data_IF_502090688152
#
_entry.id   IF_502090688152
#
_cell.length_a   1.000
_cell.length_b   1.000
_cell.length_c   1.000
_cell.angle_alpha   90.00
_cell.angle_beta   90.00
_cell.angle_gamma   90.00
#
_symmetry.space_group_name_H-M   'P 1'
#
loop_
_entity.id
_entity.type
_entity.pdbx_description
1 polymer ?
#
# COMPACT_ATOMS: atom_id res chain seq x y z
N UNK A 1 -21.81 -39.22 23.50
CA UNK A 1 -21.79 -37.97 24.04
C UNK A 1 -20.21 -37.65 23.76
N UNK A 2 -19.49 -36.89 22.79
CA UNK A 2 -20.40 -35.45 22.44
C UNK A 2 -19.38 -35.12 21.68
N UNK A 3 -20.06 -34.76 20.29
CA UNK A 3 -19.18 -34.29 18.98
C UNK A 3 -19.88 -32.59 19.36
N UNK A 4 -18.52 -31.76 19.68
CA UNK A 4 -18.65 -30.26 19.66
C UNK A 4 -18.64 -30.15 17.59
N UNK A 5 -19.34 -29.62 17.65
CA UNK A 5 -19.64 -28.86 15.63
C UNK A 5 -19.41 -27.63 16.25
N UNK A 6 -18.58 -26.63 16.54
CA UNK A 6 -18.04 -25.11 15.82
C UNK A 6 -18.62 -24.73 14.91
N UNK A 7 -20.01 -24.20 15.38
CA UNK A 7 -20.88 -22.91 15.09
C UNK A 7 -20.24 -21.79 14.04
N UNK A 8 -19.57 -21.63 12.90
CA UNK A 8 -19.15 -21.04 11.97
C UNK A 8 -20.44 -19.88 11.77
N UNK A 9 -20.26 -18.64 12.64
CA UNK A 9 -21.03 -17.67 12.35
C UNK A 9 -20.88 -17.02 11.10
N UNK A 10 -21.04 -17.51 10.23
CA UNK A 10 -21.64 -16.47 8.67
C UNK A 10 -22.49 -15.37 9.35
N UNK A 11 -21.69 -13.97 9.17
CA UNK A 11 -22.63 -12.78 8.99
C UNK A 11 -23.36 -13.18 7.68
N UNK A 12 -24.17 -13.31 7.38
CA UNK A 12 -25.18 -13.24 6.70
C UNK A 12 -25.53 -11.78 6.91
N UNK A 13 -25.23 -11.00 5.37
CA UNK A 13 -26.26 -9.70 5.28
C UNK A 13 -27.68 -10.01 5.68
N UNK A 14 -27.95 -8.97 6.46
CA UNK A 14 -29.98 -9.25 6.77
C UNK A 14 -30.67 -9.79 5.81
N UNK A 15 -30.64 -9.54 4.76
CA UNK A 15 -31.61 -9.99 4.01
C UNK A 15 -31.91 -10.61 2.88
N UNK A 16 -30.50 -11.56 2.62
CA UNK A 16 -30.28 -12.25 1.19
C UNK A 16 -30.62 -11.98 0.19
N UNK A 17 -29.97 -10.58 -0.05
CA UNK A 17 -30.31 -9.22 -1.39
C UNK A 17 -28.94 -9.94 -2.01
N UNK A 18 -28.43 -10.56 -3.08
CA UNK A 18 -27.23 -10.68 -3.78
C UNK A 18 -27.00 -9.13 -3.91
N UNK A 19 -25.39 -8.71 -3.61
CA UNK A 19 -25.01 -7.31 -3.88
C UNK A 19 -25.12 -7.49 -5.42
N UNK A 20 -25.46 -6.13 -5.49
CA UNK A 20 -25.59 -5.94 -7.13
C UNK A 20 -24.47 -6.15 -7.90
N UNK A 21 -24.46 -6.76 -9.18
CA UNK A 21 -23.36 -7.10 -9.77
C UNK A 21 -23.07 -6.26 -11.15
N UNK A 22 -21.75 -5.48 -11.40
CA UNK A 22 -21.60 -4.09 -11.18
C UNK A 22 -20.70 -4.44 -13.01
N UNK A 23 -21.23 -4.40 -14.06
CA UNK A 23 -20.87 -4.44 -15.29
C UNK A 23 -19.72 -3.13 -15.88
N UNK A 24 -18.83 -3.49 -15.85
CA UNK A 24 -17.43 -2.37 -16.16
C UNK A 24 -18.39 -1.40 -17.46
N UNK A 25 -18.97 -1.84 -18.62
CA UNK A 25 -19.55 -1.21 -19.18
C UNK A 25 -20.69 -0.28 -18.81
N UNK A 26 -21.36 -0.47 -17.82
CA UNK A 26 -22.04 0.54 -17.35
C UNK A 26 -21.52 2.01 -15.96
N UNK A 27 -19.63 2.03 -16.21
CA UNK A 27 -19.47 2.80 -15.37
C UNK A 27 -18.39 3.57 -16.66
N UNK A 28 -18.41 5.01 -16.09
CA UNK A 28 -17.37 6.18 -16.94
C UNK A 28 -16.12 5.61 -16.95
N UNK A 29 -15.44 5.66 -18.35
CA UNK A 29 -14.03 5.54 -18.49
C UNK A 29 -13.81 7.05 -18.32
N UNK A 30 -11.70 6.33 -17.31
CA UNK A 30 -11.52 7.89 -17.45
C UNK A 30 -11.73 9.00 -18.02
N UNK A 31 -11.47 8.66 -19.34
CA UNK A 31 -11.45 9.87 -20.86
C UNK A 31 -12.68 10.68 -20.58
N UNK A 32 -13.65 9.88 -19.92
CA UNK A 32 -15.65 10.68 -19.78
C UNK A 32 -15.44 11.51 -18.97
N UNK A 33 -14.22 11.45 -17.82
CA UNK A 33 -14.75 12.03 -16.58
C UNK A 33 -14.29 13.53 -16.74
N UNK A 34 -15.36 14.67 -16.83
CA UNK A 34 -14.10 15.72 -16.89
C UNK A 34 -13.39 15.98 -15.32
N UNK A 35 -12.05 16.68 -15.65
CA UNK A 35 -11.62 17.45 -14.89
C UNK A 35 -12.21 18.09 -13.52
N UNK A 36 -12.07 17.96 -12.76
CA UNK A 36 -12.18 18.52 -11.55
C UNK A 36 -11.41 19.71 -11.07
N UNK A 37 -11.37 20.40 -11.35
CA UNK A 37 -10.59 22.16 -10.97
C UNK A 37 -9.43 21.95 -11.55
N UNK A 38 -9.02 22.98 -11.02
CA UNK A 38 -7.23 23.25 -11.72
C UNK A 38 -6.18 23.05 -10.59
N UNK A 39 -5.22 22.34 -11.53
CA UNK A 39 -4.31 21.54 -10.29
C UNK A 39 -3.25 22.93 -9.77
N UNK A 40 -3.64 22.38 -8.56
CA UNK A 40 -2.70 23.78 -7.20
C UNK A 40 -1.36 23.12 -7.73
N UNK A 41 -0.84 23.74 -8.56
CA UNK A 41 1.07 23.41 -8.62
C UNK A 41 1.42 24.07 -6.85
N UNK A 42 2.48 22.92 -6.10
CA UNK A 42 3.13 22.87 -5.48
C UNK A 42 4.42 23.56 -5.95
N UNK A 43 4.80 23.04 -6.64
CA UNK A 43 6.61 23.32 -6.98
C UNK A 43 6.13 24.28 -7.78
N UNK A 44 7.47 25.01 -7.37
CA UNK A 44 7.27 26.31 -8.26
C UNK A 44 8.48 26.10 -10.13
N UNK A 45 9.23 24.91 -10.32
CA UNK A 45 9.81 24.70 -11.16
C UNK A 45 9.31 23.39 -11.86
N UNK A 46 9.36 22.93 -12.86
CA UNK A 46 9.30 21.93 -13.19
C UNK A 46 10.03 20.61 -13.35
N UNK A 47 9.47 19.24 -12.79
CA UNK A 47 10.43 18.59 -12.28
C UNK A 47 10.75 17.70 -13.32
N UNK A 48 10.19 18.15 -14.57
CA UNK A 48 10.38 17.26 -15.65
C UNK A 48 10.41 18.34 -17.13
N UNK A 49 11.29 18.25 -17.94
CA UNK A 49 11.28 19.58 -19.07
C UNK A 49 9.95 18.68 -20.64
N UNK A 50 9.64 17.42 -20.35
CA UNK A 50 8.63 16.55 -21.40
C UNK A 50 8.54 15.77 -20.10
N UNK A 51 6.92 15.77 -20.50
CA UNK A 51 5.65 14.56 -19.53
C UNK A 51 6.05 13.31 -20.46
N UNK A 52 6.63 12.49 -18.89
CA UNK A 52 7.43 11.02 -19.41
C UNK A 52 5.74 10.08 -19.79
N UNK A 53 4.61 10.72 -19.45
CA UNK A 53 3.11 10.27 -19.59
C UNK A 53 2.32 11.18 -20.13
N UNK A 54 2.39 11.50 -22.09
CA UNK A 54 1.67 12.30 -22.81
C UNK A 54 0.32 12.28 -22.58
N UNK A 55 -0.42 13.15 -23.05
CA UNK A 55 -1.90 13.07 -23.18
C UNK A 55 -2.21 11.61 -24.18
N UNK A 56 -2.69 10.82 -23.75
CA UNK A 56 -3.21 9.48 -24.44
C UNK A 56 -5.16 9.24 -25.06
N UNK A 57 -5.76 9.96 -25.30
CA UNK A 57 -7.18 9.10 -25.39
C UNK A 57 -7.34 7.79 -25.42
N UNK A 58 -6.83 7.07 -26.15
CA UNK A 58 -7.02 5.29 -26.52
C UNK A 58 -6.68 4.52 -24.94
N UNK A 59 -5.54 5.40 -24.29
CA UNK A 59 -5.43 4.85 -22.91
C UNK A 59 -6.45 5.39 -21.64
N UNK A 60 -6.81 6.59 -22.15
CA UNK A 60 -7.75 7.63 -21.22
C UNK A 60 -8.80 6.15 -21.46
N UNK A 61 -9.40 5.78 -22.24
CA UNK A 61 -10.88 5.21 -22.76
C UNK A 61 -11.16 3.72 -21.95
N UNK A 62 -9.48 3.03 -21.19
CA UNK A 62 -9.68 1.48 -20.85
C UNK A 62 -9.15 2.25 -19.79
N UNK A 63 -9.06 2.61 -18.78
CA UNK A 63 -9.21 2.65 -17.72
C UNK A 63 -10.61 3.18 -16.97
N UNK A 64 -11.02 2.70 -16.00
CA UNK A 64 -12.63 3.01 -15.18
C UNK A 64 -12.01 3.46 -13.91
N UNK A 65 -12.15 4.66 -13.39
CA UNK A 65 -12.10 4.48 -11.76
C UNK A 65 -13.35 4.31 -11.06
N UNK A 66 -12.82 3.58 -10.29
CA UNK A 66 -14.47 3.04 -9.39
C UNK A 66 -14.16 2.72 -7.60
N UNK A 67 -14.83 3.67 -7.16
CA UNK A 67 -14.87 3.34 -5.78
C UNK A 67 -15.98 2.55 -5.19
N UNK A 68 -15.56 1.25 -4.42
CA UNK A 68 -16.65 0.22 -4.87
C UNK A 68 -15.55 -1.05 -3.88
N UNK A 69 -16.42 -2.50 -4.42
CA UNK A 69 -15.91 -3.77 -3.87
C UNK A 69 -16.06 -4.38 -5.15
N UNK A 70 -14.50 -5.05 -5.15
CA UNK A 70 -14.29 -5.45 -6.76
C UNK A 70 -14.61 -6.98 -6.78
N UNK A 71 -15.09 -7.56 -5.90
CA UNK A 71 -16.11 -8.71 -5.54
C UNK A 71 -16.93 -8.56 -6.53
N UNK A 72 -17.66 -7.69 -7.02
CA UNK A 72 -18.98 -7.17 -7.96
C UNK A 72 -18.72 -7.48 -8.92
N UNK A 73 -17.44 -6.89 -9.49
CA UNK A 73 -17.47 -6.57 -10.38
C UNK A 73 -17.37 -8.45 -11.94
N UNK A 74 -18.00 -8.01 -12.84
CA UNK A 74 -18.03 -8.81 -13.94
C UNK A 74 -16.98 -8.63 -14.84
N UNK A 75 -15.79 -9.22 -14.72
CA UNK A 75 -14.47 -8.72 -15.96
C UNK A 75 -13.64 -10.26 -15.75
N UNK A 76 -12.95 -10.37 -16.55
CA UNK A 76 -12.22 -11.29 -16.81
C UNK A 76 -11.76 -12.05 -15.47
N UNK A 77 -10.88 -10.75 -15.40
CA UNK A 77 -9.94 -11.24 -13.81
C UNK A 77 -9.86 -10.52 -12.97
N UNK A 78 -9.97 -10.45 -11.55
CA UNK A 78 -10.10 -9.32 -10.50
C UNK A 78 -8.55 -9.95 -9.50
N UNK A 79 -7.95 -9.13 -9.20
CA UNK A 79 -7.09 -9.10 -7.95
C UNK A 79 -7.35 -9.32 -6.59
N UNK A 80 -6.66 -10.67 -5.95
CA UNK A 80 -6.33 -10.54 -4.50
C UNK A 80 -5.46 -10.49 -4.10
N UNK A 81 -4.71 -9.05 -3.56
CA UNK A 81 -3.93 -9.02 -2.59
C UNK A 81 -3.51 -10.13 -1.62
N UNK A 82 -2.63 -10.36 -1.30
CA UNK A 82 -2.73 -12.03 -0.16
C UNK A 82 -1.44 -11.75 0.82
N UNK A 83 -1.44 -12.85 1.53
CA UNK A 83 0.24 -13.11 1.98
C UNK A 83 0.70 -14.59 1.40
N UNK A 84 1.59 -14.56 1.49
CA UNK A 84 2.57 -15.79 1.45
C UNK A 84 2.02 -17.03 1.52
N UNK A 85 0.97 -17.51 2.27
CA UNK A 85 0.35 -18.76 2.69
C UNK A 85 -1.22 -18.51 2.64
N UNK A 86 -1.62 -17.61 2.24
CA UNK A 86 -3.09 -17.46 2.01
C UNK A 86 -3.78 -17.57 3.42
N UNK A 87 -3.04 -16.90 4.15
CA UNK A 87 -3.54 -17.30 5.55
C UNK A 87 -4.40 -15.46 6.18
N UNK A 88 -4.18 -14.52 5.06
CA UNK A 88 -4.33 -12.83 5.64
C UNK A 88 -5.82 -12.88 6.24
N UNK A 89 -5.81 -12.37 7.08
CA UNK A 89 -6.85 -11.86 7.57
C UNK A 89 -7.10 -10.77 7.58
N UNK A 90 -8.11 -10.02 6.30
CA UNK A 90 -8.34 -8.62 6.26
C UNK A 90 -9.19 -8.90 5.74
N UNK A 91 -10.36 -7.50 5.75
CA UNK A 91 -11.66 -7.53 4.62
C UNK A 91 -11.70 -7.75 3.44
N UNK A 92 -11.07 -7.53 2.68
CA UNK A 92 -10.56 -7.86 1.24
C UNK A 92 -10.89 -9.31 0.81
N UNK A 93 -9.70 -9.85 1.74
CA UNK A 93 -9.74 -12.00 1.99
C UNK A 93 -10.99 -12.50 2.56
N UNK A 94 -11.56 -11.76 3.35
CA UNK A 94 -12.84 -12.37 4.10
C UNK A 94 -13.58 -12.08 2.70
N UNK A 95 -14.23 -10.89 1.97
CA UNK A 95 -14.69 -10.81 1.06
C UNK A 95 -14.71 -11.54 -0.11
N UNK A 96 -13.69 -12.18 -0.49
CA UNK A 96 -12.98 -12.98 -1.49
C UNK A 96 -13.53 -14.42 -1.30
N UNK A 97 -13.12 -15.28 0.02
CA UNK A 97 -13.39 -16.08 0.02
C UNK A 97 -15.09 -16.15 0.30
N UNK A 98 -15.74 -15.25 1.38
CA UNK A 98 -17.24 -15.44 1.47
C UNK A 98 -17.98 -15.21 0.16
N UNK A 99 -17.92 -14.31 -0.98
CA UNK A 99 -18.81 -14.42 -2.28
C UNK A 99 -17.64 -15.05 -3.42
N UNK A 100 -16.54 -15.83 -3.12
CA UNK A 100 -16.13 -17.31 -4.25
C UNK A 100 -17.11 -18.14 -3.98
N UNK A 101 -17.46 -18.53 -2.93
CA UNK A 101 -17.56 -19.74 -1.79
C UNK A 101 -16.06 -20.53 -1.32
N UNK A 102 -16.91 -21.78 -0.65
CA UNK A 102 -15.75 -22.85 -0.60
C UNK A 102 -15.17 -22.89 -1.00
N UNK A 103 -14.95 -23.58 -2.09
CA UNK A 103 -14.31 -23.93 -3.17
C UNK A 103 -13.21 -23.26 -3.78
N UNK A 104 -13.13 -22.26 -3.61
CA UNK A 104 -12.01 -20.75 -3.80
C UNK A 104 -10.52 -21.23 -2.40
N UNK A 105 -11.80 -21.40 -1.35
CA UNK A 105 -10.88 -21.88 -0.07
C UNK A 105 -9.68 -23.23 -0.66
N UNK A 106 -10.52 -24.06 -0.92
CA UNK A 106 -10.20 -25.35 -1.13
C UNK A 106 -9.25 -25.34 -2.29
N UNK A 107 -8.99 -24.97 -3.54
CA UNK A 107 -8.25 -24.87 -4.30
C UNK A 107 -6.75 -24.20 -3.69
N UNK A 108 -7.13 -22.76 -3.03
CA UNK A 108 -5.58 -22.17 -2.94
C UNK A 108 -4.74 -22.86 -1.37
N UNK A 109 -6.22 -23.69 -0.49
CA UNK A 109 -5.20 -24.15 0.68
C UNK A 109 -4.75 -25.63 0.03
N UNK A 110 -5.30 -26.47 -0.78
CA UNK A 110 -4.80 -27.44 -0.89
C UNK A 110 -3.87 -27.66 -2.51
N UNK A 111 -3.97 -27.11 -3.47
CA UNK A 111 -3.22 -26.85 -4.47
C UNK A 111 -2.15 -25.85 -4.50
N UNK A 112 -2.52 -24.56 -4.00
CA UNK A 112 -1.52 -23.79 -4.43
C UNK A 112 -0.51 -23.68 -3.38
N UNK A 113 -1.03 -24.20 -1.92
CA UNK A 113 0.01 -23.43 -0.69
C UNK A 113 0.84 -22.76 -0.23
N UNK A 114 1.62 -22.14 -1.61
CA UNK A 114 2.75 -20.51 -1.17
C UNK A 114 2.72 -20.04 -2.30
N UNK A 115 2.48 -18.46 -2.34
CA UNK A 115 2.75 -17.50 -3.28
C UNK A 115 3.82 -16.84 -2.96
N UNK A 116 5.12 -16.49 -3.86
CA UNK A 116 6.24 -15.97 -3.74
C UNK A 116 5.70 -14.51 -3.51
N UNK A 117 6.32 -13.34 -2.81
CA UNK A 117 6.51 -12.19 -3.40
C UNK A 117 6.64 -11.68 -4.43
N UNK A 118 5.42 -10.67 -5.10
CA UNK A 118 5.68 -10.68 -6.44
C UNK A 118 5.22 -11.37 -7.36
N UNK A 119 4.65 -12.60 -6.81
CA UNK A 119 4.46 -14.06 -7.57
C UNK A 119 3.33 -13.42 -8.15
N UNK A 120 2.53 -14.39 -9.24
CA UNK A 120 0.87 -14.49 -9.45
C UNK A 120 0.33 -15.78 -9.63
N UNK A 121 -0.14 -15.96 -8.80
CA UNK A 121 -1.37 -17.00 -8.94
C UNK A 121 -2.78 -17.10 -9.65
N UNK A 122 -3.02 -18.18 -10.48
CA UNK A 122 -4.31 -17.74 -10.90
C UNK A 122 -5.48 -19.01 -10.90
N UNK A 123 -6.54 -18.74 -9.73
CA UNK A 123 -7.74 -19.71 -9.62
C UNK A 123 -8.50 -19.01 -10.25
N UNK A 124 -9.50 -19.79 -10.26
CA UNK A 124 -10.86 -19.58 -11.10
C UNK A 124 -12.11 -18.83 -10.35
N UNK A 125 -12.91 -18.36 -10.74
CA UNK A 125 -13.80 -17.09 -10.02
C UNK A 125 -14.53 -17.71 -9.08
N UNK A 126 -15.26 -18.91 -8.76
CA UNK A 126 -16.21 -19.47 -8.83
C UNK A 126 -17.46 -18.82 -8.79
N UNK A 127 -18.06 -18.46 -7.14
CA UNK A 127 -19.51 -17.80 -7.46
C UNK A 127 -19.07 -16.47 -7.91
N UNK A 128 -18.30 -15.92 -7.98
CA UNK A 128 -18.01 -14.38 -8.37
C UNK A 128 -17.95 -14.17 -9.36
N UNK A 129 -18.72 -12.84 -10.04
CA UNK A 129 -19.04 -12.31 -11.16
C UNK A 129 -17.66 -12.37 -12.31
N UNK A 130 -16.65 -12.84 -11.65
CA UNK A 130 -15.24 -12.62 -12.60
C UNK A 130 -15.00 -13.92 -12.76
N UNK A 131 -13.87 -13.95 -13.70
CA UNK A 131 -14.35 -15.13 -14.32
C UNK A 131 -12.50 -16.11 -13.71
N UNK A 132 -11.89 -15.46 -13.46
CA UNK A 132 -10.51 -15.67 -12.53
C UNK A 132 -10.75 -14.99 -11.23
N UNK A 133 -9.30 -15.39 -10.66
CA UNK A 133 -8.76 -14.72 -9.43
C UNK A 133 -7.58 -14.33 -9.50
N UNK A 134 -6.90 -13.14 -9.59
CA UNK A 134 -5.22 -13.34 -9.90
C UNK A 134 -4.80 -12.75 -8.28
N UNK A 135 -3.96 -13.85 -8.10
CA UNK A 135 -3.58 -13.86 -6.32
C UNK A 135 -2.07 -13.20 -6.12
N UNK A 136 -1.74 -12.66 -5.83
CA UNK A 136 -0.32 -11.68 -6.01
C UNK A 136 0.02 -11.53 -4.20
N UNK A 137 1.40 -11.76 -3.68
CA UNK A 137 1.39 -11.10 -2.38
C UNK A 137 2.44 -9.70 -2.55
N UNK A 138 1.91 -8.69 -2.33
CA UNK A 138 2.67 -7.73 -2.16
C UNK A 138 3.91 -7.53 -1.02
N UNK A 139 4.91 -6.46 -1.02
CA UNK A 139 6.10 -6.43 -0.30
C UNK A 139 6.07 -5.82 1.17
N UNK A 140 6.33 -6.47 1.65
CA UNK A 140 6.34 -5.80 3.47
C UNK A 140 7.55 -4.92 3.21
N UNK A 141 7.11 -3.30 3.99
CA UNK A 141 7.47 -2.35 3.57
C UNK A 141 8.61 -2.10 4.32
N UNK A 142 9.98 -1.89 4.37
CA UNK A 142 10.94 -1.19 5.39
C UNK A 142 11.50 -0.06 5.05
N UNK A 143 11.38 0.79 5.56
CA UNK A 143 12.08 2.15 5.16
C UNK A 143 13.70 1.87 4.46
N UNK A 144 14.32 0.63 5.24
CA UNK A 144 15.79 0.76 5.22
C UNK A 144 15.74 -0.15 3.56
N UNK A 145 14.84 -0.72 3.21
CA UNK A 145 14.76 -1.71 1.53
C UNK A 145 13.59 -0.89 1.37
N UNK A 146 13.70 0.09 1.23
CA UNK A 146 12.49 1.12 0.27
C UNK A 146 12.60 0.83 -1.72
N UNK A 147 13.81 0.44 -1.76
CA UNK A 147 13.96 0.14 -3.39
C UNK A 147 13.54 -1.40 -3.50
N UNK A 148 13.61 -2.35 -2.64
CA UNK A 148 13.84 -3.42 -3.17
C UNK A 148 12.23 -3.64 -2.83
N UNK A 149 11.34 -2.77 -2.15
CA UNK A 149 9.94 -2.72 -1.50
C UNK A 149 9.01 -2.25 -3.19
N UNK A 150 9.82 -1.25 -3.39
CA UNK A 150 9.33 -0.40 -4.55
C UNK A 150 9.09 -1.43 -6.00
N UNK A 151 9.87 -2.22 -6.24
CA UNK A 151 10.55 -3.11 -7.25
C UNK A 151 10.01 -4.70 -7.09
N UNK A 152 9.69 -4.95 -6.02
CA UNK A 152 8.73 -5.73 -5.66
C UNK A 152 7.44 -5.44 -5.99
N UNK A 153 6.86 -4.26 -5.32
CA UNK A 153 5.33 -3.78 -5.68
C UNK A 153 4.99 -3.56 -7.01
N UNK A 154 6.23 -3.05 -8.07
CA UNK A 154 6.30 -2.82 -9.60
C UNK A 154 5.71 -4.49 -10.04
N UNK A 155 6.96 -5.58 -9.99
CA UNK A 155 6.78 -6.70 -9.77
C UNK A 155 5.32 -7.51 -9.75
N UNK A 156 4.62 -6.84 -9.06
CA UNK A 156 3.53 -7.42 -8.89
C UNK A 156 2.20 -7.21 -10.06
N UNK A 157 2.29 -5.91 -10.01
CA UNK A 157 1.43 -5.30 -11.10
C UNK A 157 2.11 -5.83 -12.57
N UNK A 158 2.90 -5.58 -13.01
CA UNK A 158 4.03 -6.07 -14.26
C UNK A 158 3.36 -7.31 -14.40
N UNK A 159 4.02 -9.09 -13.60
CA UNK A 159 3.17 -9.87 -13.80
C UNK A 159 1.78 -10.20 -13.87
N UNK A 160 0.94 -9.50 -13.03
CA UNK A 160 -0.60 -9.56 -13.35
C UNK A 160 -0.79 -9.13 -14.73
N UNK A 161 -0.31 -7.89 -15.32
CA UNK A 161 -0.41 -7.59 -16.39
C UNK A 161 0.18 -8.94 -17.81
N UNK A 162 1.53 -9.29 -17.39
CA UNK A 162 1.93 -9.94 -18.19
C UNK A 162 1.27 -11.60 -18.50
N UNK A 163 0.56 -12.19 -17.31
CA UNK A 163 -0.51 -13.19 -16.99
C UNK A 163 -1.61 -12.69 -17.43
N UNK A 164 -2.15 -12.08 -17.66
CA UNK A 164 -3.74 -11.44 -18.27
C UNK A 164 -3.07 -11.46 -20.11
N UNK A 165 -1.96 -10.64 -20.74
CA UNK A 165 -1.69 -10.73 -21.80
C UNK A 165 -1.11 -12.36 -22.48
N UNK A 166 -0.90 -13.33 -21.36
CA UNK A 166 -0.64 -15.05 -21.97
C UNK A 166 -2.33 -15.68 -22.10
N UNK A 167 -3.30 -15.04 -20.95
CA UNK A 167 -4.61 -15.15 -21.21
C UNK A 167 -5.55 -14.60 -22.19
N UNK A 168 -5.02 -13.80 -22.64
CA UNK A 168 -5.76 -13.13 -23.78
C UNK A 168 -6.76 -12.36 -23.15
N UNK A 169 -6.94 -11.78 -22.04
CA UNK A 169 -7.75 -11.62 -21.05
C UNK A 169 -8.39 -10.42 -21.82
N UNK A 170 -9.91 -9.63 -21.62
CA UNK A 170 -10.54 -8.33 -21.85
C UNK A 170 -10.51 -7.68 -21.49
N UNK A 171 -10.68 -7.96 -20.04
CA UNK A 171 -11.11 -7.10 -18.89
C UNK A 171 -10.42 -7.37 -17.60
N UNK A 172 -9.72 -6.67 -16.87
CA UNK A 172 -9.42 -7.04 -15.30
C UNK A 172 -9.65 -5.71 -14.42
N UNK A 173 -9.79 -5.90 -13.23
CA UNK A 173 -10.22 -5.04 -12.00
C UNK A 173 -8.86 -5.12 -10.77
N UNK A 174 -8.23 -3.86 -10.97
CA UNK A 174 -6.55 -4.40 -10.14
C UNK A 174 -7.50 -3.08 -8.84
N UNK A 175 -6.90 -3.54 -7.21
CA UNK A 175 -6.90 -2.73 -6.64
C UNK A 175 -6.02 -2.71 -5.77
N UNK A 176 -5.55 -1.62 -4.63
CA UNK A 176 -4.18 -1.34 -4.16
C UNK A 176 -3.63 -2.61 -3.46
N UNK A 177 -2.74 -3.01 -3.78
CA UNK A 177 -1.82 -4.29 -3.71
C UNK A 177 -0.65 -3.61 -2.49
N UNK A 178 -0.52 -2.43 -2.14
CA UNK A 178 0.06 -1.78 -0.86
C UNK A 178 -0.94 -1.91 0.11
N UNK A 179 -0.96 -2.93 0.84
CA UNK A 179 -1.28 -3.16 2.03
C UNK A 179 -0.71 -1.84 3.02
N UNK A 180 -1.93 -1.43 3.89
CA UNK A 180 -1.71 -0.94 5.25
C UNK A 180 -0.90 -1.81 6.39
N UNK A 181 -1.49 -2.81 6.41
CA UNK A 181 -1.05 -3.89 7.06
C UNK A 181 0.50 -4.15 6.84
N UNK A 182 0.94 -4.14 5.61
CA UNK A 182 2.16 -4.38 5.30
C UNK A 182 3.52 -2.90 5.12
N UNK A 183 2.72 -2.06 5.98
CA UNK A 183 3.53 -0.94 6.34
C UNK A 183 3.54 0.30 5.19
N UNK A 184 3.38 0.09 3.94
CA UNK A 184 3.58 0.28 2.20
C UNK A 184 3.19 1.98 2.74
N UNK A 185 3.85 3.26 2.10
CA UNK A 185 2.71 4.18 1.98
C UNK A 185 1.62 4.26 0.86
N UNK A 186 0.74 4.64 1.18
CA UNK A 186 -0.33 4.55 0.26
C UNK A 186 -0.16 5.63 -0.73
N UNK A 187 0.54 6.70 -0.77
CA UNK A 187 0.76 7.88 -1.66
C UNK A 187 1.63 6.95 -2.64
N UNK A 188 3.49 6.54 -2.10
CA UNK A 188 4.55 5.70 -2.67
C UNK A 188 4.15 4.57 -3.50
N UNK A 189 3.19 3.60 -3.13
CA UNK A 189 2.34 2.71 -3.30
C UNK A 189 1.39 3.05 -4.97
N UNK A 190 1.03 3.91 -4.98
CA UNK A 190 -0.58 4.57 -5.67
C UNK A 190 0.46 4.84 -7.26
N UNK A 191 2.13 5.67 -6.53
CA UNK A 191 3.09 5.92 -7.73
C UNK A 191 3.67 5.31 -8.49
N UNK A 192 3.45 3.96 -7.66
CA UNK A 192 4.22 2.78 -8.49
C UNK A 192 3.14 2.13 -9.63
N UNK A 193 2.04 2.01 -8.96
CA UNK A 193 0.72 1.27 -9.15
C UNK A 193 0.10 1.92 -10.37
N UNK A 194 0.49 3.43 -10.29
CA UNK A 194 -0.50 4.08 -11.68
C UNK A 194 1.00 4.05 -12.74
N UNK A 195 1.74 4.22 -12.44
CA UNK A 195 3.30 3.97 -13.50
C UNK A 195 3.63 2.99 -13.76
N UNK A 196 2.96 1.81 -13.35
CA UNK A 196 2.83 0.39 -14.27
C UNK A 196 2.29 0.21 -15.15
N UNK A 197 0.90 0.28 -14.64
CA UNK A 197 -0.17 0.54 -15.52
C UNK A 197 -0.33 1.22 -17.08
N UNK A 198 -0.01 2.38 -16.61
CA UNK A 198 -0.09 3.09 -17.80
C UNK A 198 1.27 2.49 -18.69
N UNK A 199 2.78 1.97 -18.24
CA UNK A 199 3.41 1.73 -19.06
C UNK A 199 3.28 0.17 -19.83
N UNK A 200 2.74 -0.52 -19.00
CA UNK A 200 1.56 -2.11 -19.35
C UNK A 200 1.19 -1.73 -20.68
N UNK A 201 0.15 -1.02 -20.55
CA UNK A 201 -0.91 -0.26 -21.00
C UNK A 201 0.14 0.07 -22.74
N UNK A 202 1.04 1.37 -22.59
CA UNK A 202 1.61 1.33 -23.87
C UNK A 202 2.17 0.64 -24.14
N UNK A 203 3.01 -0.49 -24.00
CA UNK A 203 3.44 -1.56 -24.15
C UNK A 203 2.53 -2.68 -24.96
N UNK A 204 1.62 -2.83 -24.66
CA UNK A 204 0.27 -3.68 -25.61
C UNK A 204 -0.11 -2.94 -26.82
N UNK A 205 -0.10 -1.73 -26.42
CA UNK A 205 0.18 -0.76 -27.75
C UNK A 205 0.80 -0.96 -29.02
N UNK A 206 1.64 -0.68 -28.59
CA UNK A 206 3.35 -0.75 -29.39
C UNK A 206 3.51 -2.40 -29.94
N UNK A 207 2.75 -3.37 -29.09
CA UNK A 207 3.23 -4.78 -29.45
C UNK A 207 2.00 -5.12 -30.18
N UNK A 208 0.77 -4.64 -30.45
CA UNK A 208 -0.02 -4.51 -32.16
C UNK A 208 -0.66 -5.95 -31.03
N UNK A 209 -0.48 -6.22 -29.66
CA UNK A 209 -1.71 -7.58 -28.93
C UNK A 209 -2.82 -7.54 -27.70
N UNK A 210 -3.54 -6.09 -28.77
CA UNK A 210 -4.52 -5.51 -28.19
C UNK A 210 -5.62 -6.43 -27.33
N UNK A 211 -5.08 -7.24 -26.95
CA UNK A 211 -6.24 -8.28 -25.61
C UNK A 211 -7.10 -7.33 -24.96
N UNK A 212 -6.48 -6.37 -23.78
CA UNK A 212 -6.99 -5.89 -22.71
C UNK A 212 -7.31 -4.36 -22.64
N UNK A 213 -8.82 -4.15 -23.19
CA UNK A 213 -9.42 -2.87 -23.01
C UNK A 213 -10.31 -2.55 -22.26
N UNK A 214 -10.73 -3.14 -21.07
CA UNK A 214 -10.92 -2.80 -20.27
C UNK A 214 -10.11 -2.78 -18.67
N UNK A 215 -9.60 -1.93 -18.08
CA UNK A 215 -8.87 -1.98 -16.81
C UNK A 215 -9.44 -1.14 -16.09
N UNK A 216 -10.41 -1.80 -14.59
CA UNK A 216 -10.63 -0.82 -13.82
C UNK A 216 -10.05 -1.05 -12.41
N UNK A 217 -9.41 0.26 -12.29
CA UNK A 217 -8.93 0.22 -10.80
C UNK A 217 -9.93 0.58 -9.74
N UNK A 218 -10.15 -0.30 -8.74
CA UNK A 218 -10.95 -0.36 -7.65
C UNK A 218 -10.46 -0.03 -6.49
N UNK A 219 -10.94 1.10 -5.69
CA UNK A 219 -9.93 1.47 -4.50
C UNK A 219 -11.32 1.94 -3.40
N UNK A 220 -11.10 1.17 -2.46
CA UNK A 220 -11.46 1.46 -0.83
C UNK A 220 -11.67 3.31 -0.55
N UNK A 221 -12.88 3.75 -0.35
CA UNK A 221 -12.94 4.82 0.44
C UNK A 221 -11.32 5.73 0.56
N UNK A 222 -10.49 4.77 1.54
CA UNK A 222 -9.42 5.37 2.28
C UNK A 222 -8.10 5.62 1.17
N UNK A 223 -8.82 4.99 -0.26
CA UNK A 223 -6.95 5.35 -0.66
C UNK A 223 -7.93 6.07 -1.82
N UNK A 224 -9.23 6.62 -2.02
CA UNK A 224 -9.75 7.39 -3.27
C UNK A 224 -8.85 8.42 -3.39
N UNK A 225 -9.54 9.49 -2.47
CA UNK A 225 -8.30 10.57 -2.98
C UNK A 225 -6.84 10.69 -3.10
N UNK A 226 -6.03 9.71 -3.04
CA UNK A 226 -5.27 9.60 -3.57
C UNK A 226 -5.26 9.25 -4.66
N UNK A 227 -5.38 8.44 -5.07
CA UNK A 227 -5.91 8.09 -6.81
C UNK A 227 -6.55 9.06 -7.44
N UNK A 228 -7.66 9.66 -6.63
CA UNK A 228 -7.84 11.00 -7.34
C UNK A 228 -7.25 12.25 -7.79
N UNK A 229 -6.00 12.27 -6.83
CA UNK A 229 -5.07 13.54 -7.10
C UNK A 229 -3.63 12.92 -8.06
N UNK A 230 -3.55 11.43 -8.06
CA UNK A 230 -2.47 11.00 -8.64
C UNK A 230 -2.94 10.48 -10.58
N UNK A 231 -4.12 10.19 -10.42
CA UNK A 231 -4.31 9.67 -11.45
C UNK A 231 -4.46 10.51 -12.69
N UNK A 232 -4.29 11.93 -12.82
CA UNK A 232 -4.08 12.90 -13.97
C UNK A 232 -2.46 12.80 -13.85
N UNK A 233 -1.71 12.85 -13.18
CA UNK A 233 -0.03 12.49 -13.55
C UNK A 233 0.18 11.41 -14.44
N UNK A 234 -0.29 10.38 -14.37
CA UNK A 234 0.08 9.25 -15.44
C UNK A 234 -1.38 9.32 -16.50
N UNK A 235 -2.37 9.46 -16.16
CA UNK A 235 -3.34 9.59 -17.52
C UNK A 235 -4.30 11.03 -17.43
N UNK A 236 -2.84 11.50 -18.05
CA UNK A 236 -3.85 12.99 -18.10
C UNK A 236 -4.74 13.14 -19.23
N UNK A 237 -5.68 13.93 -18.92
CA UNK A 237 -7.10 13.88 -19.84
C UNK A 237 -7.25 14.83 -20.53
N UNK A 238 -6.01 15.78 -20.25
CA UNK A 238 -6.58 17.25 -21.34
C UNK A 238 -4.71 17.44 -21.07
N UNK A 239 -4.38 18.19 -22.40
CA UNK A 239 -2.99 18.94 -22.36
C UNK A 239 -2.57 19.65 -21.21
N UNK A 240 -3.77 20.34 -20.45
CA UNK A 240 -3.54 21.42 -19.47
C UNK A 240 -3.18 20.39 -18.08
N UNK A 241 -3.80 19.06 -17.99
CA UNK A 241 -3.46 18.38 -17.32
C UNK A 241 -1.94 17.71 -17.22
N UNK A 242 -1.76 17.84 -18.17
CA UNK A 242 -0.28 17.24 -18.78
C UNK A 242 0.89 17.89 -18.21
N UNK A 243 0.27 19.21 -18.82
CA UNK A 243 1.61 20.42 -18.21
C UNK A 243 1.23 20.64 -17.23
N UNK A 244 0.39 20.31 -16.24
CA UNK A 244 0.55 20.40 -14.57
C UNK A 244 1.04 18.94 -14.00
N UNK A 245 1.50 18.25 -14.53
CA UNK A 245 1.79 16.51 -14.32
C UNK A 245 3.52 17.08 -14.13
N UNK A 246 4.15 17.83 -15.28
CA UNK A 246 5.47 17.92 -14.90
C UNK A 246 5.89 18.60 -13.88
N UNK A 247 5.03 19.27 -12.99
CA UNK A 247 5.46 20.02 -11.99
C UNK A 247 5.57 18.85 -10.34
N UNK A 248 4.52 17.96 -11.00
CA UNK A 248 4.05 17.11 -9.95
C UNK A 248 4.63 15.96 -9.91
N UNK A 249 4.71 15.26 -10.86
CA UNK A 249 5.94 13.89 -11.47
C UNK A 249 7.15 13.91 -10.11
N UNK A 250 7.09 12.72 -9.86
CA UNK A 250 8.34 12.78 -9.11
C UNK A 250 9.86 12.53 -9.88
N UNK A 251 10.63 13.59 -9.70
CA UNK A 251 12.01 13.50 -10.75
C UNK A 251 12.87 12.92 -10.03
N UNK A 252 13.28 12.60 -8.86
CA UNK A 252 14.35 11.76 -8.45
C UNK A 252 14.56 10.38 -8.79
N UNK A 253 14.40 10.07 -10.03
CA UNK A 253 14.22 8.96 -10.87
C UNK A 253 13.75 8.85 -12.37
N UNK A 254 14.87 7.72 -12.70
CA UNK A 254 14.82 7.52 -13.94
C UNK A 254 13.74 6.31 -14.00
N UNK A 255 12.59 6.58 -15.13
CA UNK A 255 11.38 5.66 -15.39
C UNK A 255 11.82 4.32 -16.35
N UNK A 256 11.96 2.94 -16.23
CA UNK A 256 12.34 2.30 -17.15
C UNK A 256 11.03 1.79 -18.09
N UNK A 257 11.46 1.43 -19.07
CA UNK A 257 10.13 1.03 -20.52
C UNK A 257 8.96 0.59 -19.78
N UNK A 258 9.04 -0.43 -19.01
CA UNK A 258 7.87 -1.35 -18.27
C UNK A 258 7.47 -0.78 -17.19
N UNK A 259 8.37 0.55 -16.60
CA UNK A 259 7.56 1.23 -15.12
C UNK A 259 8.37 0.82 -13.80
N UNK A 260 9.41 -0.04 -14.06
CA UNK A 260 10.41 -0.13 -13.47
C UNK A 260 11.16 1.02 -12.70
N UNK A 261 11.59 1.57 -11.43
CA UNK A 261 12.64 2.25 -10.76
C UNK A 261 13.77 1.95 -11.32
N UNK A 262 14.38 2.69 -12.06
CA UNK A 262 16.02 2.92 -12.65
C UNK A 262 16.80 3.13 -11.25
N UNK A 263 17.34 2.56 -10.72
CA UNK A 263 18.25 3.27 -9.93
C UNK A 263 19.66 2.92 -10.45
N UNK A 264 20.50 4.58 -10.70
CA UNK A 264 21.76 4.32 -11.05
C UNK A 264 22.72 3.32 -9.99
N UNK A 265 23.22 2.48 -10.62
CA UNK A 265 24.04 1.35 -10.46
C UNK A 265 24.66 1.82 -9.24
N UNK A 266 24.08 1.16 -7.83
CA UNK A 266 25.72 1.59 -6.81
C UNK A 266 26.87 0.29 -7.34
N UNK A 267 27.90 1.25 -7.54
CA UNK A 267 29.32 0.73 -8.27
C UNK A 267 29.33 -0.15 -6.88
N UNK A 268 29.51 -1.59 -7.04
CA UNK A 268 29.87 -2.13 -6.16
C UNK A 268 31.26 -2.20 -6.58
N UNK A 269 31.96 -1.25 -5.35
CA UNK A 269 33.32 -1.88 -4.95
C UNK A 269 33.73 -2.96 -4.34
N UNK A 270 33.70 -3.27 -5.22
CA UNK A 270 34.55 -4.86 -4.99
C UNK A 270 36.08 -4.25 -4.27
N UNK A 271 36.01 -4.18 -2.57
CA UNK A 271 37.33 -4.04 -2.10
C UNK A 271 37.95 -4.79 -2.04
N UNK A 272 38.90 -5.35 -3.15
CA UNK A 272 39.88 -6.22 -2.81
C UNK A 272 40.30 -6.37 -1.16
N UNK A 273 40.11 -7.63 -0.56
CA UNK A 273 40.57 -8.28 0.90
C UNK A 273 41.79 -7.72 0.97
N UNK A 274 42.43 -6.80 2.26
CA UNK A 274 43.60 -6.32 1.95
C UNK A 274 44.42 -7.21 2.45
N UNK A 275 43.98 -8.21 2.84
CA UNK A 275 45.07 -9.70 3.61
C UNK A 275 45.26 -10.89 2.65
N UNK A 276 45.44 -10.46 1.49
CA UNK A 276 45.93 -11.27 0.75
C UNK A 276 47.30 -10.79 -0.33
N UNK A 277 48.46 -10.64 -0.08
CA UNK A 277 49.90 -10.74 0.21
C UNK A 277 50.24 -12.33 0.19
N UNK A 278 50.15 -13.17 -0.77
CA UNK A 278 50.97 -14.39 -1.09
C UNK A 278 51.85 -14.28 -1.22
N UNK A 279 52.97 -13.91 -0.57
CA UNK A 279 54.47 -14.16 -0.47
C UNK A 279 54.95 -15.46 -0.53
N UNK A 280 55.59 -15.60 -2.28
CA UNK A 280 55.60 -17.01 -2.21
C UNK A 280 57.26 -17.19 -1.33
N UNK A 281 56.88 -17.73 -0.28
CA UNK A 281 58.02 -18.78 0.69
C UNK A 281 57.58 -18.88 1.83
N UNK A 282 56.35 -19.75 2.62
CA UNK A 282 56.51 -20.43 3.43
C UNK A 282 55.12 -21.85 3.53
N UNK A 283 55.89 -23.40 3.41
CA UNK A 283 55.01 -23.91 3.65
C UNK A 283 54.99 -24.19 5.11
N UNK A 284 54.24 -24.46 5.67
CA UNK A 284 54.42 -25.00 6.98
C UNK A 284 52.45 -25.18 7.12
N UNK A 285 52.54 -26.81 7.40
CA UNK A 285 51.14 -27.31 7.64
C UNK A 285 51.02 -27.22 9.62
N UNK A 286 49.95 -25.85 10.09
CA UNK A 286 49.69 -25.78 11.31
C UNK A 286 48.49 -26.75 11.66
N UNK A 287 48.34 -27.83 12.52
CA UNK A 287 47.17 -28.85 12.62
C UNK A 287 46.35 -28.12 13.49
N UNK A 288 45.22 -28.08 13.89
CA UNK A 288 44.20 -27.43 14.56
C UNK A 288 43.68 -28.72 15.76
N UNK A 289 45.07 -28.83 16.73
CA UNK A 289 43.92 -29.79 17.87
C UNK A 289 44.73 -29.35 19.14
N UNK A 290 45.18 -27.50 19.48
CA UNK A 290 45.55 -27.43 20.76
C UNK A 290 45.25 -25.88 21.56
N UNK A 291 44.60 -25.44 21.44
CA UNK A 291 44.21 -24.27 22.42
C UNK A 291 42.88 -24.42 22.83
N UNK A 292 42.29 -25.48 23.68
CA UNK A 292 41.65 -25.26 24.60
C UNK A 292 42.21 -24.86 26.15
N UNK A 293 41.86 -23.95 26.76
CA UNK A 293 42.54 -23.10 27.87
C UNK A 293 42.96 -21.74 27.84
N UNK A 294 42.22 -20.42 27.37
CA UNK A 294 42.15 -19.57 28.45
C UNK A 294 41.15 -18.27 28.50
N UNK A 295 40.45 -18.84 29.34
CA UNK A 295 39.25 -17.93 29.97
C UNK A 295 40.15 -16.53 30.54
N UNK A 296 39.34 -14.83 29.48
CA UNK A 296 39.72 -14.00 30.10
C UNK A 296 38.46 -12.62 29.42
N UNK A 297 37.80 -12.36 30.30
CA UNK A 297 36.79 -11.32 30.29
C UNK A 297 36.64 -10.41 28.88
N UNK A 298 35.09 -10.73 28.47
CA UNK A 298 34.46 -9.56 27.67
C UNK A 298 32.97 -9.38 28.53
N UNK A 299 32.46 -8.47 28.31
CA UNK A 299 31.22 -7.73 28.96
C UNK A 299 30.23 -8.34 28.52
N UNK A 300 29.71 -9.57 27.99
CA UNK A 300 28.67 -10.30 27.44
C UNK A 300 28.50 -11.10 29.19
N UNK A 301 28.56 -11.01 29.94
CA UNK A 301 27.91 -11.45 31.47
C UNK A 301 27.50 -10.20 32.41
N UNK A 302 26.28 -10.08 32.03
CA UNK A 302 25.15 -9.63 33.15
C UNK A 302 23.65 -10.28 32.57
N UNK A 303 23.34 -11.16 33.39
CA UNK A 303 22.15 -11.86 33.31
C UNK A 303 21.09 -10.58 34.17
N UNK A 304 20.39 -10.36 32.80
CA UNK A 304 19.10 -9.00 33.33
C UNK A 304 18.01 -10.78 34.02
N UNK A 305 17.24 -10.43 34.91
CA UNK A 305 16.10 -11.59 34.92
C UNK A 305 14.56 -11.33 34.56
N UNK A 306 14.62 -12.34 34.32
CA UNK A 306 13.07 -12.64 33.83
C UNK A 306 11.79 -11.74 33.42
N UNK A 307 12.10 -10.51 32.48
CA UNK A 307 10.87 -9.83 31.81
C UNK A 307 9.66 -10.50 32.16
N UNK A 308 9.11 -11.52 32.26
CA UNK A 308 7.94 -11.97 31.70
C UNK A 308 7.10 -12.44 33.05
N UNK A 309 7.32 -12.46 34.23
CA UNK A 309 6.68 -12.26 35.37
C UNK A 309 5.91 -11.11 35.75
N UNK A 310 5.53 -10.26 35.59
CA UNK A 310 5.09 -8.82 35.81
C UNK A 310 4.01 -8.49 34.57
N UNK A 311 3.91 -9.64 33.37
CA UNK A 311 2.56 -9.34 32.96
C UNK A 311 1.23 -10.14 33.59
N UNK A 312 1.81 -10.86 34.72
CA UNK A 312 1.16 -12.43 34.64
C UNK A 312 -0.09 -11.80 35.95
N UNK A 313 -0.64 -10.87 36.39
CA UNK A 313 -1.40 -10.56 37.05
C UNK A 313 -2.32 -9.28 37.54
N UNK A 314 -2.70 -8.92 35.72
CA UNK A 314 -3.59 -8.23 35.46
C UNK A 314 -4.38 -8.02 34.77
N UNK A 315 -5.20 -9.59 34.73
CA UNK A 315 -6.39 -9.27 33.99
C UNK A 315 -7.54 -8.82 35.01
N UNK A 316 -8.26 -7.99 33.96
CA UNK A 316 -9.58 -7.58 34.43
C UNK A 316 -10.53 -7.43 33.03
N UNK A 317 -11.17 -8.59 32.93
CA UNK A 317 -12.32 -8.80 31.43
C UNK A 317 -13.46 -7.79 31.37
N UNK A 318 -13.04 -7.19 30.48
CA UNK A 318 -14.54 -6.22 30.03
C UNK A 318 -14.78 -6.95 28.60
N UNK A 319 -16.29 -6.90 29.11
CA UNK A 319 -16.86 -7.52 27.83
C UNK A 319 -16.69 -6.76 26.35
N UNK A 320 -16.59 -8.26 25.31
CA UNK A 320 -16.40 -7.93 24.10
C UNK A 320 -17.33 -6.78 23.59
N UNK A 321 -16.58 -5.86 23.27
CA UNK A 321 -17.49 -4.84 22.28
C UNK A 321 -16.49 -5.14 20.54
N UNK A 322 -17.46 -5.13 19.76
CA UNK A 322 -16.36 -5.39 18.80
C UNK A 322 -15.18 -4.15 18.00
N UNK A 323 -14.37 -5.08 17.33
CA UNK A 323 -13.12 -4.09 17.35
C UNK A 323 -13.38 -2.73 16.71
N UNK A 324 -14.26 -2.93 15.69
CA UNK A 324 -14.70 -0.92 15.51
C UNK A 324 -15.62 0.04 16.59
N UNK A 325 -16.53 -0.50 17.15
CA UNK A 325 -16.96 0.00 17.86
C UNK A 325 -15.72 0.39 19.25
N UNK A 326 -14.89 -0.52 19.77
CA UNK A 326 -14.28 -0.22 20.20
C UNK A 326 -12.61 0.63 20.09
N UNK A 327 -12.83 0.64 19.06
CA UNK A 327 -12.04 1.84 17.98
C UNK A 327 -12.37 3.28 18.22
N UNK A 328 -13.98 3.47 17.91
CA UNK A 328 -14.47 4.50 18.11
C UNK A 328 -14.47 5.31 19.50
N UNK A 329 -15.55 4.43 20.64
CA UNK A 329 -15.15 4.46 21.93
C UNK A 329 -13.72 4.71 22.16
N UNK A 330 -12.72 4.20 21.93
CA UNK A 330 -10.96 5.07 22.89
C UNK A 330 -10.76 5.99 21.74
N UNK A 331 -11.35 6.73 20.31
CA UNK A 331 -10.94 7.62 19.60
C UNK A 331 -11.62 8.73 20.70
N UNK A 332 -13.11 8.42 20.95
CA UNK A 332 -13.70 9.78 21.68
C UNK A 332 -13.77 9.96 23.12
N UNK A 333 -12.94 8.84 23.61
CA UNK A 333 -11.98 8.85 24.91
C UNK A 333 -11.12 10.16 24.85
N UNK A 334 -10.26 9.25 23.88
CA UNK A 334 -8.86 10.01 23.92
C UNK A 334 -9.13 11.69 23.16
N UNK A 335 -10.23 12.14 22.37
CA UNK A 335 -10.64 12.80 22.19
C UNK A 335 -10.92 13.89 22.88
N UNK A 336 -12.02 13.47 23.75
CA UNK A 336 -12.62 14.15 25.24
C UNK A 336 -11.24 14.39 26.25
N UNK A 337 -10.67 13.25 26.74
CA UNK A 337 -9.46 13.57 27.50
C UNK A 337 -8.46 14.86 26.80
N UNK A 338 -8.43 15.15 25.30
CA UNK A 338 -7.22 16.05 25.20
C UNK A 338 -7.74 17.49 25.24
N UNK A 339 -9.45 17.12 24.91
CA UNK A 339 -10.07 18.69 24.84
C UNK A 339 -10.38 19.31 26.40
N UNK A 340 -10.38 18.32 27.43
CA UNK A 340 -10.24 18.86 29.05
C UNK A 340 -8.98 19.29 29.41
N UNK A 341 -7.88 18.57 28.68
CA UNK A 341 -6.88 19.40 29.12
C UNK A 341 -6.47 20.61 28.25
N UNK A 342 -6.89 20.68 27.22
CA UNK A 342 -6.38 21.95 25.96
C UNK A 342 -7.27 23.33 27.50
N UNK A 343 -8.44 22.54 27.76
CA UNK A 343 -8.52 24.05 28.72
C UNK A 343 -8.18 24.53 30.01
N UNK A 344 -7.32 23.50 30.57
CA UNK A 344 -6.35 23.86 31.93
C UNK A 344 -5.13 24.22 31.26
N UNK A 345 -4.24 23.75 30.63
CA UNK A 345 -3.61 23.94 29.88
C UNK A 345 -2.96 25.70 29.40
N UNK A 346 -1.89 26.28 29.21
CA UNK A 346 -1.37 27.09 28.68
C UNK A 346 -0.94 26.86 27.62
N UNK A 347 -2.08 27.65 26.68
CA UNK A 347 -1.62 27.19 24.94
C UNK A 347 -1.35 28.69 24.25
N UNK A 348 -0.55 29.60 25.39
CA UNK A 348 -0.53 31.03 24.74
C UNK A 348 0.55 30.71 23.80
N UNK A 349 1.71 29.83 24.24
CA UNK A 349 2.99 29.69 23.65
C UNK A 349 2.77 29.47 21.84
N UNK A 350 1.33 28.51 21.42
CA UNK A 350 0.89 27.80 20.17
C UNK A 350 0.59 28.76 19.72
N UNK A 351 -0.52 29.49 19.96
CA UNK A 351 -1.35 29.92 19.19
C UNK A 351 -0.90 31.41 19.33
N UNK A 352 0.76 32.47 20.15
CA UNK A 352 1.10 33.30 19.70
C UNK A 352 2.07 32.87 18.61
N UNK A 353 2.46 31.81 17.93
CA UNK A 353 2.84 31.23 17.31
C UNK A 353 2.66 31.86 16.09
N UNK A 354 1.14 31.60 16.04
CA UNK A 354 0.49 31.82 14.62
C UNK A 354 0.94 30.50 13.55
N UNK A 355 1.16 29.38 13.88
CA UNK A 355 1.48 28.72 12.78
C UNK A 355 0.24 27.48 12.95
N UNK A 356 -0.58 27.50 13.18
CA UNK A 356 -1.64 26.83 13.16
C UNK A 356 -2.97 27.65 12.07
N UNK A 357 -3.12 26.88 11.03
CA UNK A 357 -4.19 27.42 10.25
C UNK A 357 -5.07 26.47 10.14
N UNK A 358 -6.56 26.71 10.49
CA UNK A 358 -7.86 26.04 9.80
C UNK A 358 -7.82 26.02 8.04
N UNK A 359 -7.50 25.35 7.47
CA UNK A 359 -7.57 25.20 6.16
C UNK A 359 -8.67 25.03 5.30
N UNK A 360 -9.65 24.32 5.66
CA UNK A 360 -10.78 23.50 5.04
C UNK A 360 -11.13 22.67 6.23
N UNK A 361 -12.18 21.98 5.07
CA UNK A 361 -12.75 20.83 5.55
C UNK A 361 -12.50 19.85 4.75
N UNK A 362 -12.36 18.53 5.43
CA UNK A 362 -11.93 16.83 4.40
C UNK A 362 -13.49 16.95 4.10
N UNK A 363 -13.79 15.65 3.12
CA UNK A 363 -14.66 15.26 2.53
C UNK A 363 -16.21 14.91 3.05
N UNK A 364 -15.24 14.82 4.31
CA UNK A 364 -16.59 14.44 5.30
C UNK A 364 -16.64 15.84 6.47
N UNK A 365 -16.78 16.58 6.04
CA UNK A 365 -16.75 18.26 6.73
C UNK A 365 -16.34 18.07 8.55
N UNK A 366 -15.11 17.77 8.23
CA UNK A 366 -14.15 17.69 9.43
C UNK A 366 -13.11 18.71 8.82
N UNK A 367 -12.54 19.34 10.07
CA UNK A 367 -12.21 20.50 10.06
C UNK A 367 -10.79 19.69 9.63
N UNK A 368 -9.88 20.11 8.89
CA UNK A 368 -8.44 20.19 8.52
C UNK A 368 -7.46 21.34 8.99
N UNK A 369 -6.36 20.86 9.49
CA UNK A 369 -5.39 21.91 10.35
C UNK A 369 -4.11 22.02 9.71
N UNK A 370 -3.56 22.64 9.53
CA UNK A 370 -2.31 22.78 9.15
C UNK A 370 -1.25 23.61 9.57
N UNK A 371 -0.36 23.39 10.07
CA UNK A 371 0.93 23.33 11.13
C UNK A 371 2.18 23.48 10.11
N UNK A 372 2.28 25.29 10.15
CA UNK A 372 3.57 25.43 9.37
C UNK A 372 4.31 26.22 10.02
N UNK A 373 5.93 25.40 10.07
CA UNK A 373 6.89 26.21 10.96
C UNK A 373 7.74 26.53 10.42
N UNK A 374 8.24 28.15 9.93
CA UNK A 374 9.11 28.16 8.98
C UNK A 374 10.37 28.33 9.75
N UNK A 375 10.75 28.85 11.06
CA UNK A 375 11.58 28.78 11.73
C UNK A 375 11.80 28.24 13.36
N UNK A 376 11.40 26.97 13.62
CA UNK A 376 11.19 26.36 14.46
C UNK A 376 12.46 24.82 14.36
N UNK A 377 12.98 24.37 15.48
CA UNK A 377 13.84 23.24 14.97
C UNK A 377 12.80 22.28 16.01
N UNK A 378 12.52 20.90 15.17
CA UNK A 378 11.44 20.24 15.87
C UNK A 378 11.60 19.66 17.05
N UNK A 379 12.14 19.69 17.64
CA UNK A 379 12.53 19.15 18.72
C UNK A 379 12.13 20.07 20.27
N UNK A 380 11.90 21.33 20.02
CA UNK A 380 11.63 22.20 20.79
C UNK A 380 9.82 22.44 21.05
N UNK A 381 9.27 21.85 20.11
CA UNK A 381 7.83 21.83 20.00
C UNK A 381 7.16 20.66 20.57
N UNK A 382 6.60 20.80 21.79
CA UNK A 382 5.53 19.70 22.29
C UNK A 382 4.16 19.80 21.77
N UNK A 383 4.56 18.52 20.82
CA UNK A 383 3.19 18.36 19.57
C UNK A 383 2.18 17.80 20.05
N UNK A 384 2.06 17.19 21.25
CA UNK A 384 1.00 17.43 22.25
C UNK A 384 0.17 18.28 22.64
N UNK A 385 0.89 19.81 22.80
CA UNK A 385 -0.05 21.13 23.09
C UNK A 385 -0.18 21.53 21.72
N UNK A 386 0.45 21.05 20.98
CA UNK A 386 0.02 21.67 19.23
C UNK A 386 -1.29 20.58 18.66
N UNK A 387 -1.42 19.51 19.06
CA UNK A 387 -2.97 18.80 18.87
C UNK A 387 -4.11 19.32 20.15
N UNK A 388 -3.38 19.59 21.22
CA UNK A 388 -4.26 20.42 22.04
C UNK A 388 -4.91 21.52 21.61
N UNK A 389 -4.10 22.72 20.74
CA UNK A 389 -4.11 23.95 20.35
C UNK A 389 -5.42 23.55 18.86
N UNK A 390 -4.59 22.66 18.09
CA UNK A 390 -5.58 22.52 17.10
C UNK A 390 -7.42 22.20 16.95
N UNK A 391 -7.34 20.92 18.45
CA UNK A 391 -8.90 20.58 18.94
C UNK A 391 -10.03 21.91 19.33
N UNK A 392 -9.14 23.36 19.87
CA UNK A 392 -9.91 24.29 20.60
C UNK A 392 -9.93 25.13 19.20
N UNK A 393 -9.76 24.94 18.06
CA UNK A 393 -10.14 25.69 17.13
C UNK A 393 -10.89 25.15 16.11
N UNK A 394 -11.88 24.04 16.78
CA UNK A 394 -12.97 23.51 15.82
C UNK A 394 -13.75 24.10 16.68
#
# INVERSE_FOLDING_TARGET
MNQCEGMVLVMEEPLGVMAPIVDPMSLKSWGEILPAYHPTLYNVNPGHEVSPFPYNSSLNKKIIFWEGDITQLRVDAVIHPSNETFTDRNPLSDRFFSKAGPSLRSEVQQEIKECKTGEVIVTQGYKLPARFVFHTVGPKYNPKFQTAAENTLHNCYRNIFEKAFEMKLNSIALCPINSVKRNYPPDEGAHVALRTIRRMLEQQERSGKCCLNTVVLVVESSDAGIYEVLLPLYFPRTHKEEQAALYQLPSDRAIGPSGEPVFPDRQIRIIDNPHHHISEDDCSVIDLSSHFDAMGDTSFSHMQGDMDQQRLLGERHAPSIDPFIAREIHNKERYDRLLRRAKTEDLSEISGIGCLYQTGVDRFGRPVIVFVGKWFRFKDINLDKVIMAAYMMQ
#
